data_IF_097635549374
#
_entry.id   IF_097635549374
#
_cell.length_a   1.000
_cell.length_b   1.000
_cell.length_c   1.000
_cell.angle_alpha   90.00
_cell.angle_beta   90.00
_cell.angle_gamma   90.00
#
_symmetry.space_group_name_H-M   'P 1'
#
loop_
_entity.id
_entity.type
_entity.pdbx_description
1 polymer ?
#
# COMPACT_ATOMS: atom_id res chain seq x y z
N UNK A 1 2.86 -22.85 29.41
CA UNK A 1 3.75 -21.66 29.11
C UNK A 1 4.18 -21.60 27.26
N UNK A 2 3.44 -20.73 26.68
CA UNK A 2 3.43 -20.65 25.16
C UNK A 2 5.14 -19.71 24.98
N UNK A 3 5.81 -19.84 24.68
CA UNK A 3 7.38 -19.83 23.36
C UNK A 3 6.89 -17.86 22.59
N UNK A 4 7.45 -17.11 23.25
CA UNK A 4 7.49 -16.23 22.98
C UNK A 4 8.24 -16.18 21.88
N UNK A 5 7.64 -16.87 20.46
CA UNK A 5 8.52 -16.67 19.05
C UNK A 5 8.49 -14.90 19.38
N UNK A 6 10.36 -14.95 18.93
CA UNK A 6 10.48 -13.36 18.53
C UNK A 6 10.00 -13.14 17.14
N UNK A 7 8.81 -12.21 16.87
CA UNK A 7 8.54 -12.14 15.51
C UNK A 7 9.21 -10.97 14.97
N UNK A 8 9.70 -11.76 14.04
CA UNK A 8 10.64 -10.81 12.99
C UNK A 8 10.00 -9.97 12.42
N UNK A 9 10.80 -8.89 11.99
CA UNK A 9 10.19 -7.26 11.72
C UNK A 9 8.62 -7.73 10.09
N UNK A 10 7.51 -7.11 10.37
CA UNK A 10 6.44 -7.26 9.92
C UNK A 10 6.72 -6.23 8.22
N UNK A 11 8.01 -5.95 7.91
CA UNK A 11 8.09 -5.00 6.99
C UNK A 11 7.60 -5.83 5.38
N UNK A 12 6.58 -4.76 4.78
CA UNK A 12 6.10 -4.99 3.59
C UNK A 12 5.46 -6.50 3.31
N UNK A 13 4.31 -6.66 4.83
CA UNK A 13 3.24 -7.07 5.30
C UNK A 13 2.14 -6.34 4.24
N UNK A 14 1.05 -7.33 3.82
CA UNK A 14 0.26 -6.98 3.21
C UNK A 14 -0.70 -6.85 4.50
N UNK A 15 -1.85 -6.32 3.92
CA UNK A 15 -3.26 -6.35 4.53
C UNK A 15 -3.92 -4.68 4.60
N UNK A 16 -5.16 -4.41 5.01
CA UNK A 16 -6.26 -3.85 4.83
C UNK A 16 -5.84 -2.62 6.15
N UNK A 17 -5.74 -1.18 5.77
CA UNK A 17 -5.06 -0.15 6.50
C UNK A 17 -5.73 -0.26 7.61
N UNK A 18 -6.24 -0.69 8.00
CA UNK A 18 -7.10 -0.61 10.13
C UNK A 18 -6.59 -1.98 10.50
N UNK A 19 -6.02 -3.02 10.01
CA UNK A 19 -4.87 -3.66 10.60
C UNK A 19 -3.90 -3.69 10.76
N UNK A 20 -2.96 -3.04 9.62
CA UNK A 20 -1.63 -2.57 9.59
C UNK A 20 -1.20 -1.22 10.68
N UNK A 21 -1.89 -0.33 10.10
CA UNK A 21 -1.63 1.37 11.19
C UNK A 21 -1.15 0.84 12.62
N UNK A 22 0.07 1.55 12.70
CA UNK A 22 0.54 1.78 14.32
C UNK A 22 1.04 -0.13 15.05
N UNK A 23 1.11 -0.65 13.94
CA UNK A 23 1.36 -2.22 14.68
C UNK A 23 2.68 -2.44 14.79
N UNK A 24 3.92 -1.61 14.27
CA UNK A 24 5.01 -1.86 14.61
C UNK A 24 5.68 -0.02 14.75
N UNK A 25 6.56 0.01 15.21
CA UNK A 25 7.23 1.40 15.46
C UNK A 25 8.38 1.37 14.45
N UNK A 26 8.03 2.71 13.84
CA UNK A 26 9.18 2.81 12.59
C UNK A 26 8.68 2.34 10.96
N UNK A 27 7.73 2.00 11.42
CA UNK A 27 6.99 1.28 9.86
C UNK A 27 5.52 1.73 9.71
N UNK A 28 5.20 2.51 8.79
CA UNK A 28 3.95 3.03 8.37
C UNK A 28 2.98 2.16 7.39
N UNK A 29 1.89 2.06 7.87
CA UNK A 29 0.89 1.35 6.88
C UNK A 29 0.32 2.22 5.41
N UNK A 30 1.38 2.33 4.62
CA UNK A 30 0.86 2.61 3.17
C UNK A 30 0.02 2.15 2.08
N UNK A 31 -1.23 3.10 2.23
CA UNK A 31 -2.64 3.32 1.23
C UNK A 31 -1.86 2.88 -0.06
N UNK A 32 -2.22 1.17 -0.85
CA UNK A 32 -1.85 1.57 -2.16
C UNK A 32 -3.17 1.49 -3.36
N UNK A 33 -2.72 2.84 -4.02
CA UNK A 33 -3.50 2.99 -4.48
C UNK A 33 -3.82 4.47 -3.80
N UNK A 34 -2.73 5.50 -4.41
CA UNK A 34 -3.23 6.82 -3.31
C UNK A 34 -4.95 7.20 -3.13
N UNK A 35 -4.79 7.31 -1.79
CA UNK A 35 -6.34 7.22 -1.00
C UNK A 35 -7.32 8.11 -1.89
N UNK A 36 -6.84 9.08 -1.99
CA UNK A 36 -7.66 10.38 -2.31
C UNK A 36 -8.19 10.40 -4.27
N UNK A 37 -7.36 10.11 -4.87
CA UNK A 37 -7.20 9.55 -5.88
C UNK A 37 -8.31 8.56 -6.12
N UNK A 38 -8.00 7.29 -5.46
CA UNK A 38 -9.24 6.27 -5.51
C UNK A 38 -10.25 6.34 -4.71
N UNK A 39 -10.71 7.43 -3.83
CA UNK A 39 -11.95 7.69 -3.68
C UNK A 39 -12.84 8.54 -4.45
N UNK A 40 -12.27 8.88 -5.63
CA UNK A 40 -12.44 9.60 -6.90
C UNK A 40 -12.75 7.87 -8.01
N UNK A 41 -12.10 7.36 -8.51
CA UNK A 41 -12.35 6.37 -9.31
C UNK A 41 -13.00 5.42 -8.86
N UNK A 42 -12.61 4.91 -7.76
CA UNK A 42 -13.80 3.37 -7.45
C UNK A 42 -14.84 3.94 -6.04
N UNK A 43 -15.63 3.29 -7.02
CA UNK A 43 -17.07 3.62 -6.09
C UNK A 43 -17.30 2.57 -4.76
N UNK A 44 -17.22 3.17 -3.92
CA UNK A 44 -17.07 2.46 -2.63
C UNK A 44 -16.18 1.71 -1.90
N UNK A 45 -15.19 2.75 -2.09
CA UNK A 45 -13.96 3.17 -1.68
C UNK A 45 -14.00 3.24 -0.42
N UNK A 46 -13.45 2.13 0.69
CA UNK A 46 -13.13 2.82 1.87
C UNK A 46 -11.42 2.47 2.42
N UNK A 47 -11.58 3.98 3.00
CA UNK A 47 -10.30 4.34 3.44
C UNK A 47 -9.44 3.70 4.77
N UNK A 48 -10.34 3.14 5.50
CA UNK A 48 -10.34 2.54 6.48
C UNK A 48 -9.59 1.15 6.32
N UNK A 49 -10.34 0.59 5.13
CA UNK A 49 -10.29 -0.89 4.70
C UNK A 49 -9.48 -0.89 3.87
N UNK A 50 -9.21 -0.44 2.73
CA UNK A 50 -8.26 -0.55 1.90
C UNK A 50 -7.00 -1.00 2.13
N UNK A 51 -6.50 -1.89 0.81
CA UNK A 51 -5.59 -2.65 0.71
C UNK A 51 -3.63 -1.54 1.11
N UNK A 52 -3.30 -2.19 1.41
CA UNK A 52 -2.19 -1.24 2.23
C UNK A 52 -1.31 -2.01 2.55
N UNK A 53 0.43 -1.26 2.54
CA UNK A 53 1.52 -2.40 2.63
C UNK A 53 2.13 -1.65 4.30
N UNK A 54 2.86 -2.30 4.82
CA UNK A 54 3.84 -1.93 5.84
C UNK A 54 5.34 -1.49 5.30
N UNK A 55 5.69 -0.32 5.80
CA UNK A 55 6.99 0.20 4.98
C UNK A 55 7.51 1.38 6.06
N UNK A 56 8.86 0.93 5.86
CA UNK A 56 9.84 1.81 6.49
C UNK A 56 9.65 3.99 6.43
N UNK A 57 9.30 4.29 7.61
CA UNK A 57 8.60 5.58 7.54
C UNK A 57 9.52 6.60 6.90
N UNK A 58 10.89 6.58 6.50
CA UNK A 58 11.76 7.22 6.02
C UNK A 58 11.79 6.75 4.47
N UNK A 59 11.40 5.96 4.01
CA UNK A 59 10.65 6.10 2.43
C UNK A 59 8.92 6.68 2.26
N UNK A 60 8.16 6.40 3.50
CA UNK A 60 7.17 6.99 3.12
C UNK A 60 6.35 8.51 3.67
N UNK A 61 7.10 9.08 4.56
CA UNK A 61 6.66 10.53 5.24
C UNK A 61 7.69 11.36 5.55
N UNK A 62 9.42 10.56 5.55
CA UNK A 62 10.41 11.02 6.34
C UNK A 62 11.99 11.12 5.40
N UNK A 63 11.72 11.69 4.33
CA UNK A 63 12.88 11.63 3.83
C UNK A 63 13.29 12.32 2.47
N UNK A 64 14.19 12.03 1.98
CA UNK A 64 14.61 12.20 0.02
C UNK A 64 14.23 11.20 -0.51
N UNK A 65 13.79 11.34 -1.71
CA UNK A 65 12.79 10.11 -2.90
C UNK A 65 11.66 9.74 -2.18
N UNK A 66 11.04 10.26 -1.22
CA UNK A 66 9.68 9.65 -0.89
C UNK A 66 8.80 8.68 -1.96
N UNK A 67 7.98 8.28 -1.60
CA UNK A 67 6.98 7.97 -2.68
C UNK A 67 6.16 9.42 -3.01
N UNK A 68 6.02 9.04 -4.39
CA UNK A 68 5.17 10.85 -5.23
C UNK A 68 3.66 10.61 -4.27
N UNK A 69 3.52 12.12 -4.29
CA UNK A 69 1.85 12.86 -3.12
C UNK A 69 1.27 13.24 -4.18
N UNK A 70 1.92 13.75 -5.65
CA UNK A 70 1.57 14.07 -6.96
C UNK A 70 -0.24 13.10 -7.34
N UNK A 71 -1.01 14.04 -7.46
CA UNK A 71 -2.37 13.31 -7.22
C UNK A 71 -3.02 13.95 -9.04
N UNK A 72 -2.31 14.30 -9.79
CA UNK A 72 -2.51 15.17 -10.85
C UNK A 72 -2.01 14.00 -12.35
N UNK A 73 -2.91 14.18 -13.48
CA UNK A 73 -2.24 13.09 -14.13
C UNK A 73 -3.25 11.83 -14.45
N UNK A 74 -4.02 11.45 -13.57
CA UNK A 74 -4.59 10.07 -13.50
C UNK A 74 -5.90 10.44 -13.80
N UNK A 75 -6.42 9.14 -14.95
CA UNK A 75 -7.50 9.00 -15.59
C UNK A 75 -8.13 8.01 -14.94
N UNK A 76 -7.87 6.86 -14.01
CA UNK A 76 -8.58 5.79 -13.46
C UNK A 76 -7.77 5.37 -12.57
N UNK A 77 -8.77 4.75 -11.35
CA UNK A 77 -7.75 3.44 -10.85
C UNK A 77 -6.70 2.95 -10.82
N UNK A 78 -6.79 2.38 -12.21
CA UNK A 78 -5.57 1.62 -12.50
C UNK A 78 -4.25 2.16 -12.82
N UNK A 79 -4.42 3.31 -13.38
CA UNK A 79 -3.08 4.26 -13.63
C UNK A 79 -2.70 4.80 -11.96
N UNK A 80 -3.42 4.74 -10.78
CA UNK A 80 -2.71 5.39 -9.38
C UNK A 80 -2.30 4.31 -8.76
N UNK A 81 -2.80 2.55 -8.71
CA UNK A 81 -2.31 1.26 -8.28
C UNK A 81 -1.20 1.55 -9.42
N UNK A 82 -0.99 1.21 -10.37
CA UNK A 82 0.44 0.88 -11.32
C UNK A 82 1.14 2.46 -10.48
N UNK A 83 1.21 3.52 -10.21
CA UNK A 83 1.95 4.49 -10.05
C UNK A 83 2.80 4.01 -9.00
N UNK A 84 1.71 3.92 -8.00
CA UNK A 84 2.30 3.37 -6.64
C UNK A 84 2.79 2.45 -6.44
N UNK A 85 2.55 1.17 -7.03
CA UNK A 85 3.76 -0.18 -7.14
C UNK A 85 5.07 -0.18 -8.12
N UNK A 86 5.12 0.74 -9.13
CA UNK A 86 6.48 1.52 -9.46
C UNK A 86 7.19 2.33 -8.05
N UNK A 87 6.42 3.42 -7.85
CA UNK A 87 7.31 4.48 -6.75
C UNK A 87 7.37 3.30 -5.64
N UNK A 88 6.63 2.34 -5.15
CA UNK A 88 7.14 1.10 -3.81
C UNK A 88 8.78 0.83 -4.11
N UNK A 89 8.45 0.07 -5.64
CA UNK A 89 9.93 -0.50 -6.16
C UNK A 89 10.86 0.22 -6.13
N UNK A 90 10.15 1.73 -6.19
CA UNK A 90 11.92 2.91 -6.50
C UNK A 90 12.31 3.09 -5.42
N UNK A 91 11.92 3.26 -4.21
CA UNK A 91 11.89 3.73 -2.68
C UNK A 91 12.38 2.47 -2.12
N UNK A 92 11.54 1.26 -2.20
CA UNK A 92 11.78 0.15 -1.12
C UNK A 92 12.49 -1.02 -2.62
N UNK A 93 14.22 -0.93 -2.57
CA UNK A 93 14.32 -2.06 -3.42
C UNK A 93 14.79 -3.41 -3.05
N UNK A 94 14.43 -3.42 -2.03
CA UNK A 94 14.12 -5.07 -1.48
C UNK A 94 12.52 -5.42 -0.73
N UNK A 95 11.92 -4.69 -1.47
CA UNK A 95 10.00 -4.92 -1.38
C UNK A 95 9.81 -6.65 -2.13
N UNK A 96 9.55 -7.72 -1.20
CA UNK A 96 9.52 -9.15 -1.97
C UNK A 96 8.17 -8.65 -3.32
N UNK A 97 8.99 -9.35 -4.25
CA UNK A 97 7.63 -9.14 -5.32
C UNK A 97 6.60 -10.02 -5.19
N UNK A 98 6.38 -10.73 -4.08
CA UNK A 98 5.27 -11.60 -3.44
C UNK A 98 4.11 -10.24 -3.00
N UNK A 99 4.79 -9.62 -2.07
CA UNK A 99 4.29 -8.73 -1.00
C UNK A 99 3.51 -7.47 -2.51
N UNK A 100 4.19 -7.40 -3.94
CA UNK A 100 3.29 -6.55 -4.18
C UNK A 100 2.66 -7.08 -5.92
N UNK A 101 2.67 -8.42 -5.64
CA UNK A 101 1.43 -9.34 -6.38
C UNK A 101 0.29 -9.53 -5.47
N UNK A 102 1.01 -9.69 -4.02
CA UNK A 102 -0.46 -9.64 -2.83
C UNK A 102 -1.39 -9.04 -3.40
N UNK A 103 -0.86 -7.87 -2.92
CA UNK A 103 -1.59 -6.11 -2.93
C UNK A 103 -2.18 -6.04 -3.80
N UNK A 104 -1.68 -6.17 -5.19
CA UNK A 104 -2.02 -5.84 -6.52
C UNK A 104 -3.48 -6.77 -6.66
N UNK A 105 -3.45 -8.04 -5.99
CA UNK A 105 -4.40 -9.19 -6.31
C UNK A 105 -5.43 -8.51 -4.91
N UNK A 106 -5.50 -8.42 -3.92
CA UNK A 106 -6.12 -7.69 -2.62
C UNK A 106 -6.98 -6.43 -3.28
N UNK A 107 -6.40 -5.54 -4.21
CA UNK A 107 -7.40 -4.58 -4.91
C UNK A 107 -8.20 -5.17 -5.94
N UNK A 108 -7.60 -5.98 -6.78
CA UNK A 108 -8.55 -6.16 -7.59
C UNK A 108 -9.84 -7.50 -7.34
N UNK A 109 -9.49 -7.74 -5.98
CA UNK A 109 -10.48 -8.48 -5.42
C UNK A 109 -11.48 -7.98 -4.51
N UNK A 110 -10.87 -6.73 -3.92
CA UNK A 110 -11.63 -6.21 -2.99
C UNK A 110 -12.44 -4.65 -4.32
N UNK A 111 -12.15 -4.31 -5.23
CA UNK A 111 -12.45 -3.78 -6.50
C UNK A 111 -13.01 -4.27 -7.60
N UNK A 112 -13.53 -5.11 -8.37
CA UNK A 112 -13.33 -5.93 -8.97
C UNK A 112 -13.74 -5.46 -10.35
N UNK A 113 -14.62 -3.93 -10.05
CA UNK A 113 -15.09 -3.26 -11.64
C UNK A 113 -14.06 -1.78 -11.21
N UNK A 114 -13.18 -1.84 -10.43
CA UNK A 114 -12.06 -0.59 -10.72
C UNK A 114 -11.05 -0.92 -11.78
N UNK A 115 -10.32 -1.99 -11.63
CA UNK A 115 -9.43 -2.40 -13.09
C UNK A 115 -9.40 -3.39 -13.73
N UNK A 116 -11.22 -3.34 -14.69
CA UNK A 116 -10.99 -3.84 -15.59
C UNK A 116 -11.06 -3.49 -16.73
N UNK A 117 -10.12 -3.75 -18.07
CA UNK A 117 -10.14 -3.13 -19.42
C UNK A 117 -11.26 -2.04 -19.90
#
# INVERSE_FOLDING_TARGET
MGTNAAKGSRVFEVGSYNTLRGVEAGLDAHHVGQKALMSKFVSGYNQSTAPSILVPKIGHTQGAGILSRGSSGFSNARQVLTRDIFELRRVYPNIPNSSLQQLIQMNKTMYPGAFVK
#
